data_IF_571991520014
#
_entry.id   IF_571991520014
#
_cell.length_a   1.000
_cell.length_b   1.000
_cell.length_c   1.000
_cell.angle_alpha   90.00
_cell.angle_beta   90.00
_cell.angle_gamma   90.00
#
_symmetry.space_group_name_H-M   'P 1'
#
loop_
_entity.id
_entity.type
_entity.pdbx_description
1 polymer ?
#
# COMPACT_ATOMS: atom_id res chain seq x y z
N UNK A 1 -20.92 -9.20 -4.61
CA UNK A 1 -19.40 -9.11 -4.68
C UNK A 1 -18.79 -9.69 -3.51
N UNK A 2 -17.77 -10.94 -3.93
CA UNK A 2 -16.72 -10.98 -3.13
C UNK A 2 -15.78 -10.22 -2.86
N UNK A 3 -15.47 -9.37 -1.79
CA UNK A 3 -14.66 -8.80 -1.44
C UNK A 3 -13.10 -9.20 -1.50
N UNK A 4 -11.75 -8.68 -2.38
CA UNK A 4 -10.67 -8.97 -2.20
C UNK A 4 -9.81 -9.11 -1.33
N UNK A 5 -9.32 -9.92 -0.68
CA UNK A 5 -8.64 -10.00 0.69
C UNK A 5 -7.23 -9.32 0.34
N UNK A 6 -6.83 -8.03 0.99
CA UNK A 6 -5.39 -7.23 0.99
C UNK A 6 -5.35 -7.25 2.58
N UNK A 7 -3.94 -7.76 2.43
CA UNK A 7 -3.42 -7.49 3.41
C UNK A 7 -2.10 -6.53 3.36
N UNK A 8 -1.99 -5.73 4.57
CA UNK A 8 -0.62 -4.68 4.81
C UNK A 8 0.28 -5.41 5.73
N UNK A 9 1.95 -5.73 5.41
CA UNK A 9 2.84 -6.07 6.57
C UNK A 9 3.49 -4.89 6.61
N UNK A 10 3.88 -4.34 7.58
CA UNK A 10 4.44 -3.22 8.07
C UNK A 10 5.46 -3.29 8.89
N UNK A 11 6.68 -3.40 8.95
CA UNK A 11 7.68 -3.47 9.68
C UNK A 11 7.72 -3.14 10.89
N UNK A 12 8.27 -3.73 12.05
CA UNK A 12 7.91 -3.48 13.67
C UNK A 12 6.19 -3.09 14.22
N UNK A 13 5.03 -3.36 13.33
CA UNK A 13 3.51 -3.50 13.50
C UNK A 13 3.26 -4.33 13.55
N UNK A 14 2.64 -5.23 14.23
CA UNK A 14 1.96 -6.29 14.08
C UNK A 14 0.16 -5.76 13.92
N UNK A 15 -0.50 -6.58 13.10
CA UNK A 15 -1.82 -6.81 13.05
C UNK A 15 -2.44 -7.86 13.48
N UNK A 16 -3.64 -8.28 13.10
CA UNK A 16 -4.63 -9.20 13.56
C UNK A 16 -5.16 -10.27 12.65
N UNK A 17 -4.41 -10.62 11.55
CA UNK A 17 -4.86 -11.65 10.75
C UNK A 17 -4.63 -12.86 10.94
N UNK A 18 -5.61 -13.40 10.58
CA UNK A 18 -5.16 -15.03 11.06
C UNK A 18 -5.36 -15.93 9.66
N UNK A 19 -4.86 -15.14 8.72
CA UNK A 19 -4.66 -15.76 7.49
C UNK A 19 -3.37 -16.75 7.67
N UNK A 20 -3.47 -17.70 7.09
CA UNK A 20 -2.32 -19.02 6.89
C UNK A 20 -1.02 -18.14 6.29
N UNK A 21 -1.22 -17.64 5.40
CA UNK A 21 0.10 -16.74 4.44
C UNK A 21 0.05 -15.51 5.28
N UNK A 22 -0.91 -15.11 5.44
CA UNK A 22 -0.38 -13.57 6.10
C UNK A 22 -0.60 -13.31 7.87
N UNK A 23 -0.57 -13.97 8.55
CA UNK A 23 -0.57 -14.29 9.78
C UNK A 23 0.33 -13.32 10.21
N UNK A 24 -0.47 -12.26 11.22
CA UNK A 24 0.08 -11.13 11.67
C UNK A 24 -0.30 -9.87 10.99
N UNK A 25 -0.47 -9.61 10.12
CA UNK A 25 -0.56 -8.62 8.64
C UNK A 25 -1.82 -8.02 9.43
N UNK A 26 -1.58 -6.94 8.89
CA UNK A 26 -3.14 -5.49 8.97
C UNK A 26 -3.88 -6.48 7.55
N UNK A 27 -5.01 -6.51 8.19
CA UNK A 27 -6.13 -6.57 7.22
C UNK A 27 -6.74 -5.45 6.91
N UNK A 28 -6.99 -4.43 5.50
CA UNK A 28 -7.16 -3.50 5.30
C UNK A 28 -8.14 -3.08 4.05
N UNK A 29 -9.13 -2.77 4.04
CA UNK A 29 -10.61 -2.62 3.67
C UNK A 29 -10.03 -2.19 1.93
N UNK A 30 -9.43 -1.14 1.92
CA UNK A 30 -8.95 0.05 0.46
C UNK A 30 -7.53 0.58 0.69
N UNK A 31 -7.15 0.73 -0.31
CA UNK A 31 -6.23 1.44 -0.66
C UNK A 31 -6.22 2.69 -1.75
N UNK A 32 -5.24 3.45 -1.74
CA UNK A 32 -5.45 4.51 -2.76
C UNK A 32 -3.90 5.00 -3.04
N UNK A 33 -3.67 5.32 -4.23
CA UNK A 33 -1.84 5.44 -4.65
C UNK A 33 -1.73 6.03 -5.72
N UNK A 34 -0.76 7.02 -6.15
CA UNK A 34 -1.11 7.58 -7.70
C UNK A 34 0.34 8.53 -7.82
N UNK A 35 0.53 8.80 -8.94
CA UNK A 35 1.97 9.33 -9.69
C UNK A 35 1.21 10.09 -10.23
N UNK A 36 2.30 12.02 -10.52
CA UNK A 36 1.55 12.93 -11.46
C UNK A 36 2.67 13.28 -12.47
N UNK A 37 3.37 12.79 -13.26
CA UNK A 37 4.23 13.26 -14.43
C UNK A 37 3.49 14.85 -14.62
N UNK A 38 4.53 15.95 -14.32
CA UNK A 38 4.18 17.07 -15.13
C UNK A 38 4.78 17.53 -16.43
N UNK A 39 5.21 16.54 -17.20
CA UNK A 39 5.39 16.38 -18.56
C UNK A 39 4.39 17.08 -19.63
N UNK A 40 4.68 18.25 -20.01
CA UNK A 40 3.66 19.08 -21.00
C UNK A 40 3.68 19.07 -22.33
N UNK A 41 2.70 19.05 -23.49
CA UNK A 41 3.25 18.75 -24.77
C UNK A 41 2.62 20.52 -25.13
N UNK A 42 2.24 21.12 -24.68
CA UNK A 42 1.93 22.51 -24.70
C UNK A 42 3.11 24.10 -24.32
N UNK A 43 4.01 23.49 -23.55
CA UNK A 43 5.22 24.14 -23.70
C UNK A 43 6.43 23.71 -24.68
N UNK A 44 6.96 24.41 -25.42
CA UNK A 44 7.63 23.81 -26.61
C UNK A 44 9.47 23.42 -25.52
N UNK A 45 9.39 21.82 -25.61
CA UNK A 45 10.38 21.79 -24.49
C UNK A 45 10.48 20.12 -24.33
N UNK A 46 9.59 19.43 -25.13
CA UNK A 46 9.46 18.05 -25.11
C UNK A 46 9.26 17.25 -23.77
N UNK A 47 7.85 16.18 -24.26
CA UNK A 47 7.22 16.04 -23.27
C UNK A 47 7.81 15.14 -21.98
N UNK A 48 9.32 14.78 -22.02
CA UNK A 48 9.96 14.32 -21.25
C UNK A 48 10.85 14.67 -19.87
N UNK A 49 10.87 16.19 -20.15
CA UNK A 49 11.20 16.92 -19.17
C UNK A 49 10.70 17.20 -17.42
N UNK A 50 9.40 17.00 -17.48
CA UNK A 50 8.34 16.67 -15.97
C UNK A 50 9.29 15.77 -15.19
N UNK A 51 9.52 15.74 -13.82
CA UNK A 51 10.26 15.01 -12.56
C UNK A 51 8.70 14.83 -12.77
N UNK A 52 8.44 13.32 -11.72
CA UNK A 52 7.13 12.28 -11.20
C UNK A 52 6.86 13.05 -9.94
N UNK A 53 6.06 13.44 -9.33
CA UNK A 53 5.51 13.51 -8.18
C UNK A 53 4.94 12.15 -7.55
N UNK A 54 5.16 11.10 -6.52
CA UNK A 54 4.73 10.29 -5.80
C UNK A 54 3.62 10.91 -4.65
N UNK A 55 2.49 10.72 -4.75
CA UNK A 55 1.39 10.83 -3.75
C UNK A 55 1.59 9.88 -2.49
N UNK A 56 1.40 9.96 -1.42
CA UNK A 56 1.79 8.45 -0.49
C UNK A 56 0.73 7.91 -0.45
N UNK A 57 1.10 6.79 -0.24
CA UNK A 57 -0.01 5.31 -0.46
C UNK A 57 -0.75 5.59 0.84
N UNK A 58 -2.15 5.46 0.46
CA UNK A 58 -3.12 5.78 2.01
C UNK A 58 -3.75 4.10 1.77
N UNK A 59 -4.59 4.06 2.82
CA UNK A 59 -5.20 2.79 3.07
C UNK A 59 -6.34 3.15 4.64
N UNK A 60 -7.29 2.38 4.36
CA UNK A 60 -8.51 2.07 5.67
C UNK A 60 -8.24 1.05 6.23
N UNK A 61 -8.52 0.87 7.37
CA UNK A 61 -8.64 -0.48 8.15
C UNK A 61 -9.59 -0.27 9.13
N UNK A 62 -9.98 -1.44 9.88
CA UNK A 62 -11.03 -1.55 11.13
C UNK A 62 -9.68 -1.18 11.97
N UNK A 63 -10.35 -0.22 13.15
CA UNK A 63 -9.99 -0.40 14.65
C UNK A 63 -9.05 -1.63 15.19
N UNK A 64 -8.00 -1.72 15.26
CA UNK A 64 -7.34 -2.73 15.37
C UNK A 64 -6.18 -3.00 16.80
N UNK A 65 -5.32 -3.99 16.93
CA UNK A 65 -4.10 -3.42 17.84
C UNK A 65 -3.48 -2.60 17.38
N UNK A 66 -3.12 -2.57 15.95
CA UNK A 66 -2.08 -1.78 15.25
C UNK A 66 -2.42 -0.61 15.60
N UNK A 67 -3.39 0.22 16.00
CA UNK A 67 -4.04 1.48 16.08
C UNK A 67 -2.99 2.40 17.03
N UNK A 68 -2.73 1.85 18.01
CA UNK A 68 -2.18 2.60 18.95
C UNK A 68 -0.45 2.51 18.47
N UNK A 69 -0.17 1.54 17.76
CA UNK A 69 1.16 1.89 17.18
C UNK A 69 1.04 2.63 15.96
N UNK A 70 0.39 2.61 15.26
CA UNK A 70 0.14 3.58 13.87
C UNK A 70 0.33 5.15 14.33
N UNK A 71 -0.45 5.06 15.56
CA UNK A 71 -0.87 6.61 16.01
C UNK A 71 0.41 6.93 16.48
N UNK A 72 1.35 6.26 17.24
CA UNK A 72 2.93 6.43 18.03
C UNK A 72 4.13 6.56 17.20
N UNK A 73 3.74 5.93 15.54
CA UNK A 73 5.03 5.97 14.71
C UNK A 73 4.58 7.51 13.81
N UNK A 74 3.11 7.57 13.58
CA UNK A 74 3.25 8.94 13.42
C UNK A 74 3.34 10.11 14.02
N UNK A 75 3.32 10.24 16.15
CA UNK A 75 3.76 11.05 16.35
C UNK A 75 5.77 11.11 16.34
N UNK A 76 6.22 9.93 16.36
CA UNK A 76 7.08 9.64 16.36
C UNK A 76 7.96 10.37 15.22
N UNK A 77 7.40 10.20 13.65
CA UNK A 77 8.13 10.11 12.38
C UNK A 77 9.14 9.91 12.64
N UNK A 78 9.13 8.06 12.90
CA UNK A 78 10.22 7.47 13.12
C UNK A 78 10.17 6.42 11.56
N UNK A 79 11.59 6.44 11.41
CA UNK A 79 11.40 5.50 9.83
C UNK A 79 11.23 3.86 9.81
N UNK A 80 10.63 3.66 9.29
CA UNK A 80 10.50 1.94 9.03
C UNK A 80 11.15 1.63 7.60
N UNK A 81 11.80 0.70 8.22
CA UNK A 81 12.27 -0.34 6.94
C UNK A 81 11.89 -0.71 5.69
N UNK A 82 10.33 -1.50 5.82
CA UNK A 82 9.48 -1.95 4.71
C UNK A 82 8.40 -2.23 5.32
N UNK A 83 7.59 -2.15 4.14
CA UNK A 83 6.17 -2.48 4.15
C UNK A 83 6.03 -3.33 2.51
N UNK A 84 4.55 -4.30 2.93
CA UNK A 84 4.70 -4.99 1.87
C UNK A 84 2.69 -4.86 1.73
N UNK A 85 2.42 -4.39 0.79
CA UNK A 85 1.07 -4.41 -0.11
C UNK A 85 0.63 -6.03 -0.49
N UNK A 86 -0.27 -6.50 -0.29
CA UNK A 86 -0.57 -7.81 -1.46
C UNK A 86 -2.04 -7.90 -1.34
N UNK A 87 -2.79 -7.95 -2.61
CA UNK A 87 -3.95 -8.21 -2.79
C UNK A 87 -4.30 -9.26 -3.57
N UNK A 88 -4.87 -10.72 -2.84
CA UNK A 88 -5.32 -11.81 -3.62
C UNK A 88 -6.74 -11.28 -4.43
N UNK A 89 -7.21 -12.77 -5.12
CA UNK A 89 -8.19 -13.20 -5.44
C UNK A 89 -9.49 -13.32 -4.68
N UNK A 90 -10.81 -12.84 -4.25
CA UNK A 90 -11.51 -13.10 -3.51
C UNK A 90 -11.86 -14.66 -4.25
N UNK A 91 -11.85 -15.56 -2.82
CA UNK A 91 -12.38 -16.99 -2.60
C UNK A 91 -11.87 -17.68 -3.93
N UNK A 92 -12.02 -19.24 -4.02
CA UNK A 92 -11.19 -19.78 -4.66
C UNK A 92 -10.01 -20.29 -4.82
N UNK A 93 -9.32 -20.26 -5.25
CA UNK A 93 -7.73 -20.54 -5.24
C UNK A 93 -7.37 -19.10 -5.04
N UNK A 94 -6.87 -18.65 -3.61
CA UNK A 94 -6.36 -17.45 -3.52
C UNK A 94 -4.90 -17.00 -3.51
N UNK A 95 -4.65 -16.46 -4.83
CA UNK A 95 -3.68 -16.08 -5.43
C UNK A 95 -3.55 -14.70 -5.86
N UNK A 96 -2.13 -14.51 -5.65
CA UNK A 96 -2.08 -12.96 -5.61
C UNK A 96 -1.97 -12.25 -7.25
N UNK A 97 -2.77 -11.16 -7.09
CA UNK A 97 -3.27 -10.40 -8.23
C UNK A 97 -1.85 -8.82 -8.31
N UNK A 98 -1.99 -8.64 -6.80
CA UNK A 98 -1.26 -7.40 -6.65
C UNK A 98 -0.20 -7.51 -5.46
N UNK A 99 0.97 -7.10 -5.72
CA UNK A 99 2.16 -6.46 -4.60
C UNK A 99 2.91 -5.73 -4.71
N UNK A 100 3.14 -4.85 -3.81
CA UNK A 100 3.71 -3.56 -3.83
C UNK A 100 4.32 -3.84 -2.84
N UNK A 101 6.09 -3.72 -2.61
CA UNK A 101 6.79 -3.36 -1.48
C UNK A 101 6.90 -1.94 -1.61
N UNK A 102 7.56 -1.12 -0.54
CA UNK A 102 7.52 0.18 -0.16
C UNK A 102 8.96 -0.23 0.73
N UNK A 103 9.91 0.61 0.82
CA UNK A 103 11.05 1.03 1.40
C UNK A 103 11.25 2.12 2.17
N UNK A 104 12.34 2.36 3.20
CA UNK A 104 12.32 3.92 4.37
C UNK A 104 10.98 4.41 4.00
N UNK A 105 9.76 3.92 5.16
CA UNK A 105 8.84 4.88 4.70
C UNK A 105 8.50 5.33 6.75
N UNK A 106 7.74 6.29 6.52
CA UNK A 106 7.06 7.12 7.64
C UNK A 106 5.54 6.94 7.69
N UNK A 107 4.75 7.09 8.91
CA UNK A 107 3.46 7.19 8.87
C UNK A 107 3.50 8.64 9.47
N UNK A 108 2.42 9.29 7.83
CA UNK A 108 2.26 10.76 7.61
C UNK A 108 0.91 11.11 8.43
N UNK A 109 0.26 10.27 8.50
CA UNK A 109 -1.15 10.67 8.73
C UNK A 109 -1.79 9.39 9.65
N UNK A 110 -2.66 9.78 10.21
CA UNK A 110 -3.21 8.75 11.03
C UNK A 110 -4.73 9.50 11.39
N UNK A 111 -5.97 9.25 10.82
CA UNK A 111 -7.89 9.51 11.29
C UNK A 111 -8.25 8.82 11.79
N UNK A 112 -8.65 9.09 12.69
CA UNK A 112 -9.80 7.61 13.88
C UNK A 112 -11.07 8.25 13.22
N UNK A 113 -12.29 7.46 12.65
CA UNK A 113 -13.32 7.85 12.22
C UNK A 113 -14.35 6.52 12.55
N UNK A 114 -15.30 7.24 13.22
CA UNK A 114 -16.82 6.31 13.28
C UNK A 114 -17.79 7.02 12.88
N UNK A 115 -18.47 6.89 11.91
CA UNK A 115 -19.61 7.70 11.45
C UNK A 115 -20.99 6.74 11.65
N UNK A 116 -20.97 5.75 12.01
CA UNK A 116 -22.30 4.99 12.25
C UNK A 116 -22.33 4.91 13.60
N UNK A 117 -21.43 5.00 15.04
CA UNK A 117 -21.53 5.12 16.19
C UNK A 117 -21.56 3.50 16.74
N UNK A 118 -21.49 2.38 15.43
CA UNK A 118 -21.21 1.32 15.91
C UNK A 118 -19.55 1.03 15.89
N UNK A 119 -19.45 0.03 16.42
CA UNK A 119 -17.91 -0.66 17.41
C UNK A 119 -17.24 0.45 17.25
N UNK A 120 -15.87 0.47 17.32
CA UNK A 120 -14.45 1.20 17.19
C UNK A 120 -14.52 2.19 15.62
N UNK A 121 -14.76 2.13 14.87
CA UNK A 121 -14.78 2.88 13.67
C UNK A 121 -13.19 1.95 12.89
N UNK A 122 -12.74 3.05 12.06
CA UNK A 122 -12.02 2.58 11.41
C UNK A 122 -10.82 4.04 11.63
N UNK A 123 -9.63 3.12 10.91
CA UNK A 123 -8.85 4.39 10.69
C UNK A 123 -8.10 4.97 9.16
N UNK A 124 -7.75 5.85 8.86
CA UNK A 124 -7.30 5.86 7.46
C UNK A 124 -5.87 6.30 7.76
N UNK A 125 -4.91 5.77 7.38
CA UNK A 125 -3.33 6.06 6.91
C UNK A 125 -2.49 6.30 6.39
N UNK A 126 -1.34 7.62 5.88
CA UNK A 126 -0.95 7.48 4.90
C UNK A 126 0.34 7.14 5.24
N UNK A 127 1.32 6.67 4.58
CA UNK A 127 2.39 6.15 4.42
C UNK A 127 3.49 7.01 2.91
N UNK A 128 4.36 7.77 3.60
CA UNK A 128 5.02 8.19 2.43
C UNK A 128 6.69 7.70 2.62
N UNK A 129 7.36 7.33 1.62
CA UNK A 129 8.85 6.55 1.20
C UNK A 129 9.47 6.86 0.33
N UNK A 130 10.79 6.12 0.23
CA UNK A 130 11.57 6.80 -0.52
C UNK A 130 11.89 5.54 -2.01
N UNK A 131 11.38 4.21 -1.62
CA UNK A 131 11.35 3.30 -2.77
C UNK A 131 10.31 2.65 -2.70
N UNK A 132 9.38 2.33 -4.03
CA UNK A 132 8.94 1.25 -4.00
C UNK A 132 9.33 0.18 -5.37
N UNK A 133 8.68 -1.07 -5.39
CA UNK A 133 8.68 -2.15 -5.78
C UNK A 133 6.83 -2.52 -6.16
N UNK A 134 6.85 -2.52 -7.52
CA UNK A 134 5.17 -3.23 -7.94
C UNK A 134 5.37 -4.38 -8.74
N UNK A 135 4.74 -5.18 -8.55
CA UNK A 135 4.58 -6.91 -8.79
C UNK A 135 3.25 -6.70 -9.55
N UNK A 136 2.98 -6.87 -10.89
CA UNK A 136 1.76 -7.36 -11.13
C UNK A 136 1.78 -8.53 -11.53
N UNK A 137 -0.03 -9.25 -11.63
CA UNK A 137 -0.21 -10.72 -11.99
C UNK A 137 -0.84 -10.70 -12.95
N UNK A 138 -0.83 -11.90 -14.04
CA UNK A 138 -1.57 -12.02 -15.33
C UNK A 138 -2.44 -13.25 -14.10
N UNK A 139 -3.72 -13.29 -14.68
CA UNK A 139 -4.69 -14.08 -14.20
C UNK A 139 -5.04 -15.18 -15.58
N UNK A 140 -5.05 -16.42 -15.36
CA UNK A 140 -5.09 -17.54 -16.15
C UNK A 140 -6.26 -18.32 -16.09
N UNK A 141 -6.93 -18.52 -17.16
CA UNK A 141 -8.50 -19.23 -17.43
C UNK A 141 -8.77 -19.92 -16.11
N UNK A 142 -7.65 -20.84 -15.60
CA UNK A 142 -7.89 -21.57 -14.16
C UNK A 142 -7.75 -21.59 -12.81
N UNK A 143 -7.57 -19.70 -13.20
CA UNK A 143 -8.00 -19.38 -11.66
C UNK A 143 -6.56 -19.21 -11.07
N UNK A 144 -5.36 -19.83 -11.63
CA UNK A 144 -3.70 -19.47 -11.06
C UNK A 144 -3.47 -18.07 -11.59
N UNK A 145 -2.49 -17.43 -11.18
CA UNK A 145 -1.57 -16.33 -11.43
C UNK A 145 -0.51 -16.64 -11.89
N UNK A 146 0.61 -15.80 -12.40
CA UNK A 146 1.57 -15.47 -12.67
C UNK A 146 2.16 -14.41 -13.09
N UNK A 147 3.42 -14.35 -12.57
CA UNK A 147 4.25 -13.02 -12.19
C UNK A 147 3.92 -12.15 -14.34
N UNK A 148 3.80 -10.97 -14.03
CA UNK A 148 3.49 -10.52 -15.82
C UNK A 148 4.84 -8.76 -15.49
N UNK A 149 5.03 -8.39 -14.53
CA UNK A 149 5.61 -7.07 -14.53
C UNK A 149 6.07 -6.95 -13.35
N UNK A 150 7.60 -6.32 -12.86
CA UNK A 150 8.03 -6.24 -12.07
C UNK A 150 8.95 -4.80 -11.93
N UNK A 151 8.43 -3.40 -11.70
CA UNK A 151 8.91 -2.78 -11.91
C UNK A 151 8.89 -1.73 -10.46
N UNK A 152 10.31 -0.51 -10.08
CA UNK A 152 10.17 0.09 -9.42
C UNK A 152 11.10 1.31 -9.66
N UNK A 153 10.37 2.34 -8.62
CA UNK A 153 11.71 3.55 -8.44
C UNK A 153 12.03 3.94 -7.33
N UNK A 154 12.92 4.42 -7.25
CA UNK A 154 13.60 5.03 -6.27
C UNK A 154 13.21 6.83 -5.95
N UNK A 155 12.52 7.19 -5.42
CA UNK A 155 11.97 8.65 -5.27
C UNK A 155 12.79 9.50 -5.05
N UNK A 156 13.51 9.44 -3.76
CA UNK A 156 14.75 9.97 -3.69
C UNK A 156 15.52 10.30 -4.64
N UNK A 157 16.21 9.89 -5.45
CA UNK A 157 17.08 9.50 -6.11
C UNK A 157 16.49 9.98 -7.71
N UNK A 158 15.01 9.98 -7.84
CA UNK A 158 14.57 9.68 -9.07
C UNK A 158 14.77 8.59 -10.52
N UNK A 159 15.25 7.47 -9.98
CA UNK A 159 15.61 6.18 -10.78
C UNK A 159 14.73 5.40 -10.92
N UNK A 160 15.04 4.25 -11.80
CA UNK A 160 13.84 2.78 -12.00
C UNK A 160 14.90 1.93 -10.93
N UNK A 161 14.32 1.28 -10.12
CA UNK A 161 14.98 -0.40 -9.38
C UNK A 161 14.28 -1.50 -9.87
#
# INVERSE_FOLDING_TARGET
>A
MSQADIFLKIDTIEGESQDSKHKGELEIQSYSWGATNAGSASVGGGLGTGKVQFQNFHFTMPVNKATDVLFLRCAEGKHIPKAVLTQRVAGGKQEDILSIEFKDLVVTSVQLGNSTGAGAGTIQVSLDFTEYKIQAYEQGKDGTTKKAGNTGWNVKTNVKV
#
